data_IF_812971173087
#
_entry.id   IF_812971173087
#
_cell.length_a   1.000
_cell.length_b   1.000
_cell.length_c   1.000
_cell.angle_alpha   90.00
_cell.angle_beta   90.00
_cell.angle_gamma   90.00
#
_symmetry.space_group_name_H-M   'P 1'
#
loop_
_entity.id
_entity.type
_entity.pdbx_description
1 polymer ?
#
# COMPACT_ATOMS: atom_id res chain seq x y z
N UNK A 1 14.89 3.44 2.99
CA UNK A 1 16.61 3.07 2.50
C UNK A 1 17.39 4.22 3.56
N UNK A 2 17.08 5.95 3.32
CA UNK A 2 17.31 6.62 4.22
C UNK A 2 17.16 6.63 5.46
N UNK A 3 15.93 6.39 5.88
CA UNK A 3 15.64 6.14 7.48
C UNK A 3 16.53 4.85 7.99
N UNK A 4 16.63 3.77 7.51
CA UNK A 4 17.06 2.57 7.72
C UNK A 4 18.65 2.81 7.65
N UNK A 5 19.12 3.52 6.62
CA UNK A 5 20.73 3.74 6.21
C UNK A 5 21.43 4.84 6.69
N UNK A 6 20.73 6.04 6.96
CA UNK A 6 21.76 6.76 7.44
C UNK A 6 21.11 7.27 8.98
N UNK A 7 22.43 7.88 9.22
CA UNK A 7 22.30 8.57 10.61
C UNK A 7 22.25 10.16 10.91
N UNK A 8 21.19 10.75 10.67
CA UNK A 8 20.76 12.50 10.97
C UNK A 8 20.19 12.50 12.20
N UNK A 9 19.80 13.76 12.28
CA UNK A 9 19.42 14.65 13.45
C UNK A 9 17.67 13.92 13.52
N UNK A 10 17.44 13.47 14.57
CA UNK A 10 15.69 13.46 14.23
C UNK A 10 15.24 12.40 13.47
N UNK A 11 16.38 11.30 13.39
CA UNK A 11 16.21 10.44 12.54
C UNK A 11 15.14 9.33 13.40
N UNK A 12 15.32 9.14 14.31
CA UNK A 12 14.53 7.99 15.64
C UNK A 12 12.99 8.74 15.23
N UNK A 13 12.54 10.34 15.35
CA UNK A 13 11.46 11.01 15.75
C UNK A 13 10.80 10.87 14.63
N UNK A 14 11.50 10.80 13.03
CA UNK A 14 10.93 11.11 12.21
C UNK A 14 10.16 9.28 11.87
N UNK A 15 10.75 8.33 12.23
CA UNK A 15 10.49 6.85 12.59
C UNK A 15 9.35 6.97 13.11
N UNK A 16 9.30 7.01 14.26
CA UNK A 16 8.35 6.79 15.59
C UNK A 16 7.05 8.14 14.54
N UNK A 17 7.24 9.06 14.30
CA UNK A 17 5.80 9.98 13.76
C UNK A 17 5.85 8.92 12.45
N UNK A 18 6.06 8.34 11.63
CA UNK A 18 5.60 7.81 10.49
C UNK A 18 4.90 6.33 10.88
N UNK A 19 5.22 6.03 12.27
CA UNK A 19 4.58 4.47 12.59
C UNK A 19 3.37 5.13 13.57
N UNK A 20 3.23 5.97 14.19
CA UNK A 20 2.18 6.90 14.85
C UNK A 20 1.13 6.65 13.93
N UNK A 21 1.40 6.84 12.11
CA UNK A 21 0.76 7.03 11.23
C UNK A 21 -0.54 5.87 11.11
N UNK A 22 0.07 4.93 11.70
CA UNK A 22 -0.50 3.52 11.78
C UNK A 22 -1.84 3.37 12.48
N UNK A 23 -1.58 3.92 13.26
CA UNK A 23 -2.80 3.80 14.41
C UNK A 23 -3.96 4.84 14.24
N UNK A 24 -3.54 6.08 13.93
CA UNK A 24 -4.96 7.10 13.05
C UNK A 24 -5.62 6.56 12.05
N UNK A 25 -6.76 6.43 12.46
CA UNK A 25 -7.83 5.82 11.20
C UNK A 25 -8.21 7.16 10.37
N UNK A 26 -7.53 7.03 9.42
CA UNK A 26 -7.69 8.26 7.77
C UNK A 26 -8.93 8.33 7.63
N UNK A 27 -10.12 7.93 7.73
CA UNK A 27 -11.48 8.39 8.32
C UNK A 27 -11.99 9.27 8.46
N UNK A 28 -11.63 9.40 10.23
CA UNK A 28 -11.57 10.64 10.88
C UNK A 28 -11.35 11.67 9.66
N UNK A 29 -10.71 11.95 9.22
CA UNK A 29 -10.11 13.44 8.20
C UNK A 29 -10.76 13.47 7.34
N UNK A 30 -11.72 12.44 7.03
CA UNK A 30 -12.95 12.53 5.41
C UNK A 30 -13.20 13.76 5.06
N UNK A 31 -13.74 14.71 5.95
CA UNK A 31 -14.04 16.05 5.68
C UNK A 31 -12.86 16.80 4.79
N UNK A 32 -11.80 16.60 6.10
CA UNK A 32 -10.89 17.45 5.48
C UNK A 32 -9.82 16.54 3.71
N UNK A 33 -9.90 15.75 3.79
CA UNK A 33 -9.28 15.02 2.52
C UNK A 33 -10.40 15.57 1.56
N UNK A 34 -11.78 15.32 1.37
CA UNK A 34 -12.64 15.96 0.74
C UNK A 34 -12.45 17.33 0.45
N UNK A 35 -12.35 18.07 1.39
CA UNK A 35 -12.15 19.44 0.79
C UNK A 35 -10.70 19.68 0.45
N UNK A 36 -9.93 19.10 0.65
CA UNK A 36 -8.35 18.90 -0.75
C UNK A 36 -8.58 18.44 -1.76
N UNK A 37 -9.28 17.48 -2.01
CA UNK A 37 -9.89 17.21 -3.32
C UNK A 37 -10.05 18.06 -4.25
N UNK A 38 -11.78 18.39 -3.34
CA UNK A 38 -12.39 19.65 -4.40
C UNK A 38 -11.65 20.86 -4.40
N UNK A 39 -10.64 21.51 -3.40
CA UNK A 39 -10.16 22.16 -3.59
C UNK A 39 -8.80 22.26 -5.11
N UNK A 40 -8.56 20.79 -5.39
CA UNK A 40 -7.38 20.69 -5.95
C UNK A 40 -7.93 19.97 -7.40
N UNK A 41 -9.36 19.92 -7.57
CA UNK A 41 -9.68 19.50 -8.63
C UNK A 41 -9.34 18.20 -8.79
N UNK A 42 -9.69 16.93 -7.80
CA UNK A 42 -9.17 15.74 -7.94
C UNK A 42 -10.40 14.78 -7.57
N UNK A 43 -11.41 15.74 -6.93
CA UNK A 43 -12.82 14.33 -6.57
C UNK A 43 -13.16 14.27 -8.34
N UNK A 44 -14.03 13.40 -8.23
CA UNK A 44 -14.25 12.39 -9.29
C UNK A 44 -13.14 11.66 -10.17
N UNK A 45 -12.00 11.51 -9.38
CA UNK A 45 -10.97 11.12 -10.46
C UNK A 45 -10.26 9.77 -9.64
N UNK A 46 -9.64 8.91 -10.21
CA UNK A 46 -8.87 7.90 -9.73
C UNK A 46 -7.77 8.52 -9.42
N UNK A 47 -6.79 9.24 -9.83
CA UNK A 47 -5.76 10.12 -8.95
C UNK A 47 -5.82 10.38 -7.44
N UNK A 48 -7.19 10.83 -6.72
CA UNK A 48 -7.80 11.62 -6.14
C UNK A 48 -7.40 9.67 -4.90
N UNK A 49 -8.38 9.08 -5.42
CA UNK A 49 -8.23 7.67 -4.67
C UNK A 49 -7.01 7.31 -4.35
N UNK A 50 -5.81 7.60 -5.79
CA UNK A 50 -4.74 7.01 -5.47
C UNK A 50 -3.69 7.62 -4.45
N UNK A 51 -3.86 9.22 -4.01
CA UNK A 51 -2.78 9.64 -3.48
C UNK A 51 -3.73 9.42 -1.84
N UNK A 52 -4.59 9.05 -1.44
CA UNK A 52 -5.64 8.59 -0.15
C UNK A 52 -5.02 7.63 -0.02
N UNK A 53 -5.18 6.29 -0.69
CA UNK A 53 -4.61 4.97 -0.38
C UNK A 53 -3.31 5.19 -0.27
N UNK A 54 -2.47 5.69 -1.11
CA UNK A 54 -0.69 5.78 -0.62
C UNK A 54 -0.64 6.51 0.48
N UNK A 55 -1.38 7.67 0.37
CA UNK A 55 -0.93 8.55 1.78
C UNK A 55 -1.50 7.34 3.34
N UNK A 56 -2.86 6.60 3.25
CA UNK A 56 -3.21 5.73 3.53
C UNK A 56 -2.10 4.19 4.43
N UNK A 57 -0.83 3.66 3.19
CA UNK A 57 -0.50 2.60 3.05
C UNK A 57 0.52 3.07 3.64
N UNK A 58 1.41 4.57 3.54
CA UNK A 58 2.51 4.89 4.16
C UNK A 58 3.27 4.32 5.06
N UNK A 59 2.60 5.11 6.06
CA UNK A 59 2.87 4.17 7.96
C UNK A 59 3.57 2.90 7.76
N UNK A 60 2.41 2.13 7.09
CA UNK A 60 2.83 0.56 6.69
C UNK A 60 4.03 0.08 6.32
N UNK A 61 4.30 0.76 5.02
CA UNK A 61 5.30 0.49 3.86
C UNK A 61 6.37 0.55 4.26
N UNK A 62 6.80 1.66 4.92
CA UNK A 62 7.79 2.52 5.51
C UNK A 62 8.33 1.55 6.92
N UNK A 63 7.38 1.29 7.92
CA UNK A 63 8.07 0.69 8.59
C UNK A 63 8.14 -1.25 8.40
N UNK A 64 7.48 -1.86 7.81
CA UNK A 64 7.79 -2.80 6.95
C UNK A 64 9.35 -2.72 6.50
N UNK A 65 8.90 -2.28 5.67
CA UNK A 65 10.17 -1.81 4.03
C UNK A 65 11.68 -1.17 5.20
N UNK A 66 11.47 -0.91 6.01
CA UNK A 66 13.05 0.16 7.19
C UNK A 66 13.44 -1.15 7.90
N UNK A 67 12.18 -2.30 8.20
CA UNK A 67 13.04 -3.44 8.98
C UNK A 67 13.63 -3.97 7.87
N UNK A 68 13.31 -4.43 7.05
CA UNK A 68 13.60 -5.16 6.13
C UNK A 68 14.84 -5.17 5.35
N UNK A 69 15.07 -3.48 5.20
CA UNK A 69 16.37 -2.78 4.79
C UNK A 69 17.57 -2.96 5.87
N UNK A 70 16.97 -2.98 7.19
CA UNK A 70 18.24 -3.00 8.04
C UNK A 70 18.99 -4.28 8.24
N UNK A 71 18.14 -5.96 7.77
CA UNK A 71 18.27 -6.96 7.90
C UNK A 71 19.71 -7.15 6.40
N UNK A 72 19.82 -5.84 5.60
CA UNK A 72 20.48 -5.72 4.95
C UNK A 72 22.14 -5.88 5.01
N UNK A 73 22.96 -6.74 4.84
CA UNK A 73 24.25 -6.74 5.92
C UNK A 73 24.97 -5.31 5.43
N UNK A 74 25.39 -4.30 6.31
CA UNK A 74 26.48 -3.23 6.47
C UNK A 74 27.97 -3.52 5.36
N UNK A 75 28.40 -4.97 5.93
CA UNK A 75 29.63 -4.91 5.11
C UNK A 75 29.19 -5.21 3.43
N UNK A 76 27.89 -5.76 2.97
CA UNK A 76 28.06 -5.88 1.59
C UNK A 76 27.59 -4.51 1.10
N UNK A 77 27.22 -3.91 2.14
CA UNK A 77 27.13 -1.74 1.78
C UNK A 77 28.60 -1.35 1.37
N UNK A 78 29.08 -1.41 2.33
CA UNK A 78 30.58 -1.02 2.50
C UNK A 78 31.13 -1.11 1.34
N UNK A 79 31.13 -2.64 1.19
CA UNK A 79 32.24 -3.51 0.01
C UNK A 79 31.37 -2.66 -1.17
N UNK A 80 30.29 -2.57 -1.76
CA UNK A 80 29.43 -1.97 -2.72
C UNK A 80 30.29 -0.07 -2.79
N UNK A 81 30.62 0.14 -1.59
CA UNK A 81 30.84 2.00 -2.08
C UNK A 81 32.17 1.93 -2.22
N UNK A 82 33.42 0.65 -1.50
CA UNK A 82 34.85 0.34 -2.03
C UNK A 82 35.02 0.32 -3.36
N UNK A 83 34.05 -0.42 -3.70
CA UNK A 83 33.93 -0.55 -4.97
C UNK A 83 33.10 0.39 -6.34
N UNK A 84 33.41 1.48 -5.96
CA UNK A 84 32.41 2.82 -6.51
C UNK A 84 31.32 3.17 -6.48
N UNK A 85 30.91 1.93 -6.80
CA UNK A 85 28.98 2.85 -6.94
C UNK A 85 28.48 3.43 -5.81
N UNK A 86 27.60 4.29 -6.48
CA UNK A 86 26.82 5.33 -5.79
C UNK A 86 25.65 4.86 -5.19
N UNK A 87 25.22 5.77 -4.49
CA UNK A 87 24.23 5.37 -3.06
C UNK A 87 23.06 4.80 -3.61
N UNK A 88 22.92 5.83 -5.09
CA UNK A 88 21.61 5.14 -5.63
C UNK A 88 22.12 3.75 -6.05
N UNK A 89 23.03 3.68 -6.53
CA UNK A 89 23.54 2.24 -7.22
C UNK A 89 23.57 0.93 -6.34
N UNK A 90 24.07 1.75 -5.23
CA UNK A 90 23.33 0.17 -3.97
C UNK A 90 22.09 0.41 -3.86
N UNK A 91 21.00 1.32 -3.97
CA UNK A 91 19.77 1.02 -3.28
C UNK A 91 19.41 0.59 -4.29
N UNK A 92 19.19 0.14 -5.94
CA UNK A 92 18.49 -0.20 -6.87
C UNK A 92 19.01 -1.50 -7.20
N UNK A 93 20.47 -1.64 -7.50
CA UNK A 93 21.31 -2.75 -7.69
C UNK A 93 21.23 -3.87 -6.83
N UNK A 94 21.63 -3.16 -5.81
CA UNK A 94 22.01 -4.22 -4.18
C UNK A 94 20.94 -4.22 -3.15
N UNK A 95 20.10 -3.26 -2.63
CA UNK A 95 19.44 -3.62 -1.64
C UNK A 95 18.40 -3.60 -2.05
N UNK A 96 17.33 -3.11 -3.39
CA UNK A 96 16.06 -3.41 -3.77
C UNK A 96 15.96 -5.15 -3.73
N UNK A 97 16.53 -5.64 -5.14
CA UNK A 97 16.61 -6.84 -4.76
C UNK A 97 16.81 -7.83 -3.91
N UNK A 98 17.44 -7.43 -3.11
CA UNK A 98 17.12 -8.43 -1.74
C UNK A 98 15.83 -8.07 -0.82
N UNK A 99 15.19 -7.12 -0.67
CA UNK A 99 14.46 -6.64 -0.06
C UNK A 99 12.89 -7.33 -0.61
N UNK A 100 12.92 -7.51 -1.94
CA UNK A 100 11.99 -8.31 -2.93
C UNK A 100 10.69 -8.58 -2.06
N UNK A 101 10.93 -10.02 -0.97
CA UNK A 101 10.11 -10.52 -0.44
C UNK A 101 8.99 -9.34 0.26
N UNK A 102 9.95 -8.13 0.89
CA UNK A 102 9.57 -7.22 1.46
C UNK A 102 8.61 -6.11 1.24
N UNK A 103 8.93 -6.17 -0.16
CA UNK A 103 8.06 -5.49 -1.13
C UNK A 103 6.36 -6.57 -1.51
N UNK A 104 7.00 -7.75 -1.78
CA UNK A 104 5.79 -8.44 -2.01
C UNK A 104 4.64 -8.66 -0.62
N UNK A 105 5.16 -8.58 0.62
CA UNK A 105 4.19 -8.13 1.74
C UNK A 105 3.68 -6.97 1.64
N UNK A 106 4.12 -6.01 1.53
CA UNK A 106 3.40 -4.60 1.90
C UNK A 106 2.69 -4.10 0.59
N UNK A 107 2.60 -5.37 -0.71
CA UNK A 107 1.73 -5.19 -2.08
C UNK A 107 0.65 -5.49 -1.45
N UNK A 108 0.64 -6.72 -0.65
CA UNK A 108 -0.29 -7.71 -0.40
C UNK A 108 -1.16 -7.03 0.73
N UNK A 109 -0.55 -6.71 1.87
CA UNK A 109 -0.84 -5.55 2.95
C UNK A 109 -1.75 -4.63 2.65
N UNK A 110 -1.43 -4.15 1.46
CA UNK A 110 -2.28 -2.77 0.74
C UNK A 110 -3.28 -3.30 -0.24
N UNK A 111 -3.16 -3.88 -0.83
CA UNK A 111 -4.26 -4.21 -1.96
C UNK A 111 -5.71 -4.59 -1.40
N UNK A 112 -5.60 -5.32 -0.48
CA UNK A 112 -6.74 -6.14 -0.32
C UNK A 112 -7.91 -5.18 0.49
N UNK A 113 -7.42 -4.19 1.46
CA UNK A 113 -7.88 -3.20 1.68
C UNK A 113 -8.39 -2.10 1.08
N UNK A 114 -7.41 -1.68 0.35
CA UNK A 114 -7.82 -1.27 -1.26
C UNK A 114 -8.69 -1.23 -2.39
N UNK A 115 -8.65 -2.72 -2.42
CA UNK A 115 -9.60 -3.55 -3.43
C UNK A 115 -11.10 -3.81 -2.70
N UNK A 116 -11.30 -3.64 -1.37
CA UNK A 116 -12.48 -3.91 -0.83
C UNK A 116 -12.89 -2.35 -0.34
N UNK A 117 -12.78 -2.05 -0.28
CA UNK A 117 -12.95 -0.61 0.45
C UNK A 117 -14.09 -0.04 -0.84
N UNK A 118 -15.24 0.80 0.15
CA UNK A 118 -16.04 1.69 -0.33
C UNK A 118 -16.37 2.64 0.38
N UNK A 119 -15.58 2.83 1.43
CA UNK A 119 -15.71 4.32 1.73
C UNK A 119 -15.32 5.52 0.60
N UNK A 120 -13.81 5.30 0.69
CA UNK A 120 -13.32 6.93 -0.27
C UNK A 120 -13.66 6.67 -1.38
N UNK A 121 -13.97 5.62 -2.39
CA UNK A 121 -14.55 5.80 -3.83
C UNK A 121 -16.12 6.06 -3.71
N UNK A 122 -16.92 5.88 -3.06
CA UNK A 122 -18.02 6.31 -2.64
C UNK A 122 -18.21 7.90 -2.36
N UNK A 123 -17.05 8.25 -1.62
CA UNK A 123 -16.84 9.94 -1.12
C UNK A 123 -16.62 10.64 -1.99
N UNK A 124 -15.25 10.32 -2.76
CA UNK A 124 -14.61 11.22 -3.58
C UNK A 124 -14.19 10.48 -5.46
N UNK A 125 -14.92 9.27 -5.45
CA UNK A 125 -15.12 8.36 -7.16
C UNK A 125 -16.36 8.21 -7.36
N UNK A 126 -17.47 8.75 -7.29
CA UNK A 126 -18.83 7.87 -7.33
C UNK A 126 -19.26 8.00 -8.57
N UNK A 127 -18.44 8.86 -9.81
CA UNK A 127 -18.83 8.65 -10.93
C UNK A 127 -18.79 7.07 -11.63
N UNK A 128 -19.57 7.35 -12.81
CA UNK A 128 -19.88 6.07 -13.58
C UNK A 128 -18.45 5.75 -14.25
N UNK A 129 -17.79 6.67 -14.40
CA UNK A 129 -16.26 6.22 -15.29
C UNK A 129 -15.31 6.00 -14.21
N UNK A 130 -15.63 5.81 -12.69
CA UNK A 130 -14.71 6.35 -11.36
C UNK A 130 -14.88 5.23 -10.40
N UNK A 131 -15.91 4.72 -10.34
CA UNK A 131 -16.65 3.73 -9.77
C UNK A 131 -15.77 2.59 -9.30
N UNK A 132 -15.35 2.30 -8.23
CA UNK A 132 -14.69 0.46 -8.20
C UNK A 132 -15.26 -0.24 -8.24
N UNK A 133 -14.93 -1.55 -8.64
CA UNK A 133 -15.99 -2.30 -8.76
C UNK A 133 -16.89 -2.77 -7.06
N UNK A 134 -16.54 -2.55 -6.10
CA UNK A 134 -17.25 -2.82 -4.73
C UNK A 134 -18.10 -1.57 -4.78
N UNK A 135 -17.74 -0.37 -4.91
CA UNK A 135 -18.90 0.77 -5.32
C UNK A 135 -19.74 0.24 -6.70
N UNK A 136 -19.57 0.02 -7.68
CA UNK A 136 -20.25 -0.47 -8.52
C UNK A 136 -21.50 -1.64 -8.28
N UNK A 137 -20.67 -2.73 -7.47
CA UNK A 137 -21.59 -3.50 -7.02
C UNK A 137 -23.00 -3.11 -6.25
N UNK A 138 -22.85 -2.30 -5.74
CA UNK A 138 -23.67 -1.18 -4.43
C UNK A 138 -25.42 -0.26 -5.85
N UNK A 139 -24.75 -0.59 -7.06
CA UNK A 139 -26.03 -0.33 -7.82
C UNK A 139 -26.75 -1.55 -8.36
N UNK A 140 -26.91 -2.51 -7.74
CA UNK A 140 -27.30 -3.72 -7.92
C UNK A 140 -28.39 -4.05 -6.28
N UNK A 141 -27.94 -3.10 -5.47
CA UNK A 141 -28.53 -3.29 -3.76
C UNK A 141 -29.60 -1.91 -3.80
N UNK A 142 -30.82 -2.51 -4.04
CA UNK A 142 -31.56 -1.02 -4.40
C UNK A 142 -32.56 -0.74 -2.93
N UNK A 143 -32.97 0.02 -2.59
CA UNK A 143 -34.29 0.03 -1.57
C UNK A 143 -35.90 -0.70 -1.28
N UNK A 144 -35.85 -1.15 -2.68
CA UNK A 144 -37.01 -1.96 -1.90
C UNK A 144 -37.22 -3.36 -2.71
N UNK A 145 -35.45 -3.54 -3.99
CA UNK A 145 -35.87 -4.62 -4.45
C UNK A 145 -34.06 -4.92 -4.77
N UNK A 146 -33.06 -5.59 -4.11
CA UNK A 146 -32.20 -6.19 -4.57
C UNK A 146 -32.14 -7.69 -5.14
N UNK A 147 -30.79 -7.02 -6.90
CA UNK A 147 -30.90 -7.87 -7.52
C UNK A 147 -29.49 -8.90 -7.42
N UNK A 148 -29.86 -9.99 -6.41
CA UNK A 148 -28.68 -10.78 -5.19
C UNK A 148 -27.91 -11.28 -6.35
N UNK A 149 -28.57 -12.20 -7.96
CA UNK A 149 -28.10 -12.47 -8.79
C UNK A 149 -26.61 -11.90 -9.59
N UNK A 150 -27.37 -10.01 -9.63
CA UNK A 150 -25.81 -9.46 -9.50
C UNK A 150 -25.13 -9.25 -9.29
N UNK A 151 -25.33 -8.72 -7.50
CA UNK A 151 -24.64 -8.54 -6.93
C UNK A 151 -23.54 -9.90 -6.83
N UNK A 152 -23.81 -11.38 -6.31
CA UNK A 152 -22.98 -12.14 -6.52
C UNK A 152 -22.53 -12.29 -7.60
N UNK A 153 -22.90 -12.33 -9.13
CA UNK A 153 -21.95 -12.19 -9.96
C UNK A 153 -21.03 -11.27 -10.42
N UNK A 154 -20.78 -9.43 -9.56
CA UNK A 154 -20.15 -8.56 -9.48
C UNK A 154 -19.11 -8.93 -8.44
N UNK A 155 -19.20 -9.28 -7.22
CA UNK A 155 -18.47 -9.99 -6.27
C UNK A 155 -17.97 -11.39 -6.77
N UNK A 156 -18.42 -12.02 -7.57
CA UNK A 156 -16.91 -13.43 -7.84
C UNK A 156 -16.70 -12.81 -8.77
N UNK A 157 -16.56 -11.70 -9.84
CA UNK A 157 -15.58 -11.40 -10.56
C UNK A 157 -15.03 -10.56 -10.03
N UNK A 158 -15.10 -9.89 -8.52
CA UNK A 158 -14.14 -8.76 -8.18
C UNK A 158 -13.06 -9.91 -7.11
N UNK A 159 -13.13 -11.29 -7.10
CA UNK A 159 -12.61 -11.91 -6.55
C UNK A 159 -11.01 -12.43 -7.44
N UNK A 160 -11.54 -12.28 -8.72
CA UNK A 160 -10.21 -13.08 -9.40
C UNK A 160 -9.14 -12.08 -9.88
N UNK A 161 -8.97 -11.26 -10.03
CA UNK A 161 -7.79 -10.02 -9.42
C UNK A 161 -7.15 -10.42 -8.22
N UNK A 162 -7.91 -10.40 -7.42
CA UNK A 162 -7.18 -10.67 -5.92
C UNK A 162 -6.24 -12.42 -6.28
N UNK A 163 -7.31 -13.48 -6.32
CA UNK A 163 -6.50 -14.47 -7.02
C UNK A 163 -5.39 -14.30 -7.96
N UNK A 164 -5.23 -13.79 -8.89
CA UNK A 164 -4.28 -13.92 -9.64
C UNK A 164 -2.99 -13.04 -9.09
N UNK A 165 -3.16 -12.35 -8.08
CA UNK A 165 -2.08 -11.26 -7.32
C UNK A 165 -1.60 -12.47 -6.30
N UNK A 166 -2.87 -13.30 -5.44
CA UNK A 166 -2.14 -14.10 -4.55
C UNK A 166 -1.03 -15.27 -5.41
N UNK A 167 -1.93 -16.16 -6.72
CA UNK A 167 -1.06 -16.80 -7.44
C UNK A 167 0.69 -15.98 -7.85
N UNK A 168 0.65 -15.12 -7.89
CA UNK A 168 2.02 -14.09 -8.38
C UNK A 168 2.52 -14.46 -7.23
N UNK A 169 2.22 -13.76 -6.11
CA UNK A 169 3.32 -13.61 -4.73
C UNK A 169 3.35 -14.02 -4.24
N UNK A 170 2.35 -15.82 -3.90
CA UNK A 170 2.48 -16.63 -2.71
C UNK A 170 3.54 -17.32 -2.41
N UNK A 171 4.64 -17.25 -2.94
CA UNK A 171 6.21 -17.94 -2.66
C UNK A 171 6.44 -16.61 -1.79
N UNK A 172 6.97 -15.48 -2.58
CA UNK A 172 7.39 -14.20 -1.65
C UNK A 172 6.34 -14.00 -0.27
N UNK A 173 5.19 -14.26 -0.36
CA UNK A 173 4.63 -14.19 0.93
C UNK A 173 5.10 -15.28 1.83
N UNK A 174 5.19 -16.68 1.39
CA UNK A 174 5.46 -17.65 2.20
C UNK A 174 6.89 -17.52 2.89
N UNK A 175 7.51 -17.20 1.74
CA UNK A 175 9.37 -17.15 1.90
C UNK A 175 9.28 -16.05 3.09
N UNK A 176 8.56 -14.72 2.60
CA UNK A 176 8.83 -13.77 4.00
C UNK A 176 8.13 -13.67 5.16
N UNK A 177 7.00 -14.64 5.49
CA UNK A 177 6.55 -14.97 7.27
C UNK A 177 7.67 -16.13 7.35
N UNK A 178 8.17 -16.62 6.83
CA UNK A 178 9.18 -17.63 7.73
C UNK A 178 10.46 -17.30 7.40
N UNK A 179 11.17 -16.39 6.74
CA UNK A 179 12.30 -15.82 7.36
C UNK A 179 12.49 -14.91 9.04
N UNK A 180 11.37 -14.13 8.41
CA UNK A 180 10.90 -13.87 10.33
C UNK A 180 10.65 -14.34 11.28
N UNK A 181 10.37 -15.93 11.06
CA UNK A 181 9.93 -16.95 11.92
C UNK A 181 11.26 -17.44 12.52
N UNK A 182 12.42 -17.65 11.58
CA UNK A 182 13.67 -18.62 12.28
C UNK A 182 14.36 -17.51 13.01
N UNK A 183 14.22 -16.29 13.80
CA UNK A 183 14.86 -15.53 14.54
C UNK A 183 14.32 -16.29 16.42
#
# INVERSE_FOLDING_TARGET
FALSEYKFRGNTLLGLYLALGIMIPIRLGTIGILNIMVATDLVNTHLGLILVYTAQGLPLAIFILSEFMRQVSDDLKSAARIDGLSEYAIFFKLVLPLIRPAIATVAVFSMIPIWNDLWFPLILAPGESTKTVTLGAQAFIGQYVTNWNAVLAALTLAIVPVLVLYLAFSRQLIRGITAGAVK
#
